data_IF_035395029229
#
_entry.id   IF_035395029229
#
_cell.length_a   1.000
_cell.length_b   1.000
_cell.length_c   1.000
_cell.angle_alpha   90.00
_cell.angle_beta   90.00
_cell.angle_gamma   90.00
#
_symmetry.space_group_name_H-M   'P 1'
#
loop_
_entity.id
_entity.type
_entity.pdbx_description
1 polymer ?
#
# COMPACT_ATOMS: atom_id res chain seq x y z
N UNK A 1 -3.40 20.07 10.39
CA UNK A 1 -3.77 19.26 9.46
C UNK A 1 -3.16 17.84 9.33
N UNK A 2 -3.34 16.19 9.48
CA UNK A 2 -2.94 15.11 8.91
C UNK A 2 -3.01 15.37 7.55
N UNK A 3 -1.90 14.90 6.51
CA UNK A 3 -1.97 14.70 5.48
C UNK A 3 -2.86 13.92 4.85
N UNK A 4 -3.83 14.05 4.54
CA UNK A 4 -4.52 12.66 4.14
C UNK A 4 -4.01 11.86 3.35
N UNK A 5 -4.02 10.40 3.41
CA UNK A 5 -2.72 9.66 2.10
C UNK A 5 -3.51 10.08 1.28
N UNK A 6 -1.89 9.58 0.91
CA UNK A 6 -2.45 9.92 -1.04
C UNK A 6 -2.63 9.20 -1.83
N UNK A 7 -3.10 8.91 -3.30
CA UNK A 7 -3.45 7.76 -4.65
C UNK A 7 -2.09 7.34 -3.90
N UNK A 8 -2.26 5.45 -4.28
CA UNK A 8 -3.72 5.05 -4.35
C UNK A 8 -4.53 4.67 -3.31
N UNK A 9 -4.05 5.11 -2.20
CA UNK A 9 -4.92 4.57 -0.60
C UNK A 9 -5.69 5.24 -0.63
N UNK A 10 -5.96 6.74 -0.84
CA UNK A 10 -7.76 7.64 -0.41
C UNK A 10 -7.21 9.01 -2.26
N UNK A 11 -8.03 8.58 -2.40
CA UNK A 11 -8.09 9.82 -3.59
C UNK A 11 -8.99 10.86 -3.34
N UNK A 12 -8.65 12.01 -4.02
CA UNK A 12 -9.12 13.16 -3.18
C UNK A 12 -9.09 13.74 -2.17
N UNK A 13 -8.26 13.02 -1.37
CA UNK A 13 -8.69 13.22 -0.03
C UNK A 13 -9.51 13.36 1.18
N UNK A 14 -10.81 12.94 0.79
CA UNK A 14 -11.97 12.71 1.26
C UNK A 14 -12.73 10.73 1.55
N UNK A 15 -12.44 10.72 2.59
CA UNK A 15 -12.87 9.17 2.25
C UNK A 15 -14.31 8.55 2.34
N UNK A 16 -15.14 10.09 2.05
CA UNK A 16 -16.40 9.62 2.53
C UNK A 16 -17.29 9.13 0.60
N UNK A 17 -16.37 9.47 0.11
CA UNK A 17 -16.85 9.32 -1.35
C UNK A 17 -16.49 8.25 -2.14
N UNK A 18 -15.82 7.25 -0.69
CA UNK A 18 -15.99 5.73 -1.60
C UNK A 18 -14.29 5.01 -2.67
N UNK A 19 -13.10 7.16 -2.36
CA UNK A 19 -12.43 6.75 -3.48
C UNK A 19 -10.76 6.51 -3.10
N UNK A 20 -10.31 5.29 -3.39
CA UNK A 20 -9.11 4.87 -3.09
C UNK A 20 -9.02 3.65 -2.43
N UNK A 21 -7.59 2.47 -2.00
CA UNK A 21 -8.10 1.58 -1.88
C UNK A 21 -8.87 1.33 -0.07
N UNK A 22 -8.50 2.31 0.37
CA UNK A 22 -9.06 2.11 2.01
C UNK A 22 -10.37 2.28 1.86
N UNK A 23 -11.04 3.84 1.64
CA UNK A 23 -12.85 3.91 1.44
C UNK A 23 -13.59 3.04 0.65
N UNK A 24 -12.58 2.22 -0.53
CA UNK A 24 -13.89 1.49 -1.19
C UNK A 24 -13.32 0.40 0.04
N UNK A 25 -12.25 -0.22 0.40
CA UNK A 25 -12.36 -1.79 1.26
C UNK A 25 -13.19 -1.41 2.55
N UNK A 26 -13.41 -0.66 3.26
CA UNK A 26 -14.41 -0.37 4.16
C UNK A 26 -15.94 -0.21 3.90
N UNK A 27 -15.99 0.14 2.32
CA UNK A 27 -17.47 0.12 2.13
C UNK A 27 -18.16 -0.97 1.70
N UNK A 28 -17.11 -1.80 1.03
CA UNK A 28 -17.54 -3.46 1.07
C UNK A 28 -17.49 -4.43 2.17
N UNK A 29 -17.01 -3.73 3.24
CA UNK A 29 -16.23 -4.02 4.54
C UNK A 29 -18.07 -3.70 5.16
N UNK A 30 -18.72 -2.78 4.92
CA UNK A 30 -19.75 -2.50 5.32
C UNK A 30 -20.79 -3.32 5.34
N UNK A 31 -21.17 -3.13 3.68
CA UNK A 31 -22.18 -4.20 2.80
C UNK A 31 -21.94 -5.36 3.72
N UNK A 32 -20.64 -6.32 3.49
CA UNK A 32 -20.31 -7.51 4.00
C UNK A 32 -21.33 -7.66 5.28
N UNK A 33 -20.97 -6.83 6.15
CA UNK A 33 -21.92 -6.56 7.79
C UNK A 33 -23.40 -6.34 7.53
N UNK A 34 -23.78 -6.25 6.34
CA UNK A 34 -25.40 -6.03 6.24
C UNK A 34 -25.49 -4.49 7.00
N UNK A 35 -24.70 -3.20 6.46
CA UNK A 35 -24.75 -1.84 6.63
C UNK A 35 -24.92 -0.96 4.89
N UNK A 36 -25.52 -0.03 5.08
CA UNK A 36 -25.21 0.69 3.99
C UNK A 36 -24.09 1.25 4.26
N UNK A 37 -23.04 1.68 3.10
CA UNK A 37 -22.01 2.50 2.88
C UNK A 37 -22.20 3.55 3.87
N UNK A 38 -23.29 4.32 3.65
CA UNK A 38 -23.58 5.41 4.09
C UNK A 38 -23.71 6.05 5.66
N UNK A 39 -23.79 3.95 6.38
CA UNK A 39 -23.63 4.00 7.49
C UNK A 39 -22.23 4.21 8.41
N UNK A 40 -21.14 4.25 7.38
CA UNK A 40 -19.43 4.32 7.81
C UNK A 40 -19.50 5.51 8.30
N UNK A 41 -19.04 6.35 9.00
CA UNK A 41 -18.73 7.61 9.83
C UNK A 41 -16.99 7.85 10.01
N UNK A 42 -16.51 8.60 9.22
CA UNK A 42 -15.34 8.99 9.27
C UNK A 42 -14.82 10.17 9.89
N UNK A 43 -13.78 10.25 10.89
CA UNK A 43 -13.59 11.07 12.04
C UNK A 43 -12.08 11.68 12.05
N UNK A 44 -11.53 11.90 12.37
CA UNK A 44 -10.42 12.67 12.06
C UNK A 44 -9.05 11.63 12.43
N UNK A 45 -7.83 11.59 12.33
CA UNK A 45 -7.13 10.84 13.01
C UNK A 45 -6.40 10.99 14.53
N UNK A 46 -6.83 10.16 15.40
CA UNK A 46 -7.01 10.31 16.88
C UNK A 46 -7.85 10.93 17.58
N UNK A 47 -8.95 10.99 16.91
CA UNK A 47 -10.36 10.99 17.43
C UNK A 47 -11.00 9.97 17.59
N UNK A 48 -12.21 9.72 18.50
CA UNK A 48 -12.42 8.16 19.08
C UNK A 48 -13.09 7.68 17.88
N UNK A 49 -12.65 6.60 17.49
CA UNK A 49 -13.24 5.26 16.81
C UNK A 49 -13.42 3.69 17.14
N UNK A 50 -14.35 3.22 16.53
CA UNK A 50 -14.38 1.63 16.81
C UNK A 50 -12.79 0.87 15.92
N UNK A 51 -12.27 1.44 14.91
CA UNK A 51 -11.49 1.49 13.76
C UNK A 51 -10.54 1.77 13.31
N UNK A 52 -9.30 2.27 13.27
CA UNK A 52 -8.57 2.86 11.85
C UNK A 52 -8.21 2.49 10.92
N UNK A 53 -7.91 2.99 9.96
CA UNK A 53 -7.79 2.36 8.68
C UNK A 53 -6.44 3.11 8.10
N UNK A 54 -5.32 2.54 7.63
CA UNK A 54 -4.06 3.41 6.97
C UNK A 54 -3.64 2.02 6.24
N UNK A 55 -2.12 2.44 5.80
CA UNK A 55 -1.55 1.49 5.35
C UNK A 55 -1.04 0.92 6.57
N UNK A 56 -1.17 0.58 7.27
CA UNK A 56 -0.82 -0.50 8.73
C UNK A 56 -0.58 -1.65 8.52
N UNK A 57 0.34 -2.24 8.88
CA UNK A 57 1.32 -3.87 9.14
C UNK A 57 0.83 -3.90 9.92
N UNK A 58 1.03 -5.46 11.22
CA UNK A 58 1.67 -6.15 12.26
C UNK A 58 2.15 -5.27 13.23
N UNK A 59 3.46 -4.62 12.52
CA UNK A 59 4.61 -3.85 13.48
C UNK A 59 3.69 -2.33 14.09
N UNK A 60 2.80 -1.87 13.65
CA UNK A 60 2.44 -0.62 13.75
C UNK A 60 1.16 -1.08 14.67
N UNK A 61 0.76 -2.10 15.67
CA UNK A 61 -0.16 -2.70 16.63
C UNK A 61 -0.16 -1.97 17.75
N UNK A 62 0.91 -1.92 18.68
CA UNK A 62 1.61 -1.21 19.56
C UNK A 62 0.79 -1.59 20.78
N UNK A 63 0.23 -2.89 20.94
CA UNK A 63 -0.53 -3.82 21.86
C UNK A 63 -2.02 -3.62 21.26
N UNK A 64 -2.63 -3.03 20.00
CA UNK A 64 -3.53 -2.66 19.66
C UNK A 64 -4.04 -4.22 19.21
N UNK A 65 -5.54 -4.52 18.95
CA UNK A 65 -5.91 -5.49 17.97
C UNK A 65 -6.30 -4.71 16.64
N UNK A 66 -5.01 -6.37 15.74
CA UNK A 66 -5.52 -5.69 14.61
C UNK A 66 -6.02 -6.90 13.20
N UNK A 67 -6.86 -6.37 12.83
CA UNK A 67 -7.56 -7.18 11.77
C UNK A 67 -6.88 -8.39 10.68
N UNK A 68 -7.76 -9.12 9.94
CA UNK A 68 -7.38 -9.84 8.87
C UNK A 68 -7.06 -8.77 7.33
N UNK A 69 -5.41 -9.31 6.80
CA UNK A 69 -5.33 -8.75 6.13
C UNK A 69 -6.40 -7.94 4.51
N UNK A 70 -6.65 -6.27 4.47
CA UNK A 70 -7.83 -5.79 3.77
C UNK A 70 -6.81 -6.01 2.24
N UNK A 71 -5.61 -5.12 2.04
CA UNK A 71 -5.04 -5.14 0.92
C UNK A 71 -3.41 -5.40 0.84
N UNK A 72 -2.93 -6.02 -0.13
CA UNK A 72 -1.78 -6.19 -0.18
C UNK A 72 -0.96 -5.20 -0.19
N UNK A 73 0.12 -5.18 -0.35
CA UNK A 73 1.20 -3.77 0.23
C UNK A 73 2.26 -4.46 -1.07
N UNK A 74 2.07 -4.82 -2.05
CA UNK A 74 2.89 -4.88 -3.33
C UNK A 74 3.91 -4.28 -3.27
N UNK A 75 5.65 -4.49 -3.87
CA UNK A 75 6.52 -3.71 -4.70
C UNK A 75 6.10 -3.30 -5.70
N UNK A 76 6.64 -1.65 -5.91
CA UNK A 76 6.14 -1.19 -7.05
C UNK A 76 7.92 -0.65 -7.41
N UNK A 77 7.83 -0.27 -8.76
CA UNK A 77 8.57 0.62 -9.48
C UNK A 77 8.34 2.43 -9.66
N UNK A 78 9.60 2.90 -8.46
CA UNK A 78 9.43 4.18 -8.36
C UNK A 78 10.32 5.09 -9.29
N UNK A 79 9.85 6.54 -9.94
CA UNK A 79 10.90 7.01 -10.62
C UNK A 79 10.10 8.53 -10.26
N UNK A 80 11.10 9.25 -10.85
CA UNK A 80 11.11 10.90 -11.22
C UNK A 80 9.77 11.32 -11.80
N UNK A 81 8.99 12.21 -10.80
CA UNK A 81 7.67 12.54 -11.60
C UNK A 81 8.14 13.55 -12.38
N UNK A 82 7.73 13.34 -14.11
CA UNK A 82 7.88 14.26 -15.03
C UNK A 82 9.33 13.87 -16.13
N UNK A 83 9.73 12.84 -15.36
CA UNK A 83 11.26 12.10 -16.62
C UNK A 83 10.42 10.83 -16.88
N UNK A 84 10.99 10.12 -18.20
CA UNK A 84 11.34 8.95 -18.30
C UNK A 84 11.88 7.77 -17.56
N UNK A 85 11.96 7.09 -17.10
CA UNK A 85 13.04 5.83 -16.95
C UNK A 85 14.29 6.14 -17.34
N UNK A 86 15.62 7.06 -16.69
CA UNK A 86 16.88 6.95 -17.29
C UNK A 86 17.41 5.93 -17.15
N UNK A 87 18.11 5.39 -17.99
CA UNK A 87 19.01 4.37 -18.57
C UNK A 87 19.64 4.37 -17.34
N UNK A 88 19.80 3.17 -15.93
CA UNK A 88 20.73 3.42 -15.17
C UNK A 88 20.23 2.24 -14.40
N UNK A 89 20.94 2.26 -12.85
CA UNK A 89 20.73 0.97 -12.11
C UNK A 89 19.42 1.39 -11.20
N UNK A 90 19.01 -0.15 -11.01
CA UNK A 90 17.46 0.18 -9.70
C UNK A 90 18.24 -0.33 -8.48
N UNK A 91 17.79 0.50 -7.57
CA UNK A 91 18.18 0.21 -6.22
C UNK A 91 16.69 0.13 -5.38
N UNK A 92 17.03 -0.99 -4.19
CA UNK A 92 16.46 -1.95 -4.05
C UNK A 92 16.94 -1.62 -2.31
N UNK A 93 16.04 -1.93 -1.12
CA UNK A 93 16.93 -2.14 0.13
C UNK A 93 16.99 -3.43 0.30
N UNK A 94 18.41 -3.56 1.31
CA UNK A 94 19.15 -5.10 1.07
C UNK A 94 18.40 -5.77 2.37
N UNK A 95 17.69 -6.88 1.92
CA UNK A 95 16.94 -7.99 2.98
C UNK A 95 15.48 -7.73 2.91
N UNK A 96 14.43 -6.65 2.22
CA UNK A 96 13.65 -6.47 1.59
C UNK A 96 13.16 -7.41 0.50
N UNK A 97 11.67 -7.45 0.15
CA UNK A 97 11.19 -8.07 -0.56
C UNK A 97 11.84 -7.60 -2.33
N UNK A 98 11.96 -5.88 -2.06
CA UNK A 98 12.25 -5.45 -3.46
C UNK A 98 13.52 -5.95 -3.36
N UNK A 99 14.53 -6.60 -2.85
CA UNK A 99 15.68 -7.19 -3.84
C UNK A 99 15.47 -8.39 -4.42
N UNK A 100 14.64 -9.37 -4.11
CA UNK A 100 13.72 -10.42 -4.87
C UNK A 100 13.20 -10.26 -6.10
N UNK A 101 12.18 -8.82 -6.06
CA UNK A 101 11.50 -8.25 -6.89
C UNK A 101 12.34 -7.54 -7.83
N UNK A 102 13.16 -6.54 -7.48
CA UNK A 102 14.34 -5.86 -8.50
C UNK A 102 15.31 -7.07 -9.26
N UNK A 103 15.60 -8.13 -9.29
CA UNK A 103 16.55 -9.18 -9.81
C UNK A 103 15.14 -9.61 -10.90
N UNK A 104 14.12 -9.88 -10.80
CA UNK A 104 13.06 -10.13 -12.16
C UNK A 104 12.85 -8.98 -13.13
N UNK A 105 13.06 -7.65 -12.82
CA UNK A 105 12.47 -6.44 -13.55
C UNK A 105 14.05 -5.51 -14.12
N UNK A 106 15.02 -5.76 -13.34
CA UNK A 106 15.68 -4.61 -13.57
C UNK A 106 17.00 -5.16 -14.67
N UNK A 107 17.31 -4.32 -15.88
CA UNK A 107 17.89 -4.65 -17.11
C UNK A 107 19.31 -3.99 -16.70
N UNK A 108 19.31 -3.17 -16.47
CA UNK A 108 20.71 -2.10 -16.30
C UNK A 108 21.51 -1.86 -15.20
N UNK A 109 21.23 -3.33 -14.16
CA UNK A 109 22.25 -3.34 -12.93
C UNK A 109 21.05 -2.56 -11.67
N UNK A 110 21.50 -3.46 -10.77
CA UNK A 110 21.16 -2.75 -9.29
C UNK A 110 21.79 -2.53 -8.37
N UNK A 111 21.39 -1.84 -7.11
CA UNK A 111 22.11 -1.17 -6.57
C UNK A 111 21.06 -1.33 -4.56
N UNK A 112 22.22 -2.69 -3.47
CA UNK A 112 21.54 -2.44 -2.66
C UNK A 112 21.87 -1.11 -1.50
N UNK A 113 20.70 -0.39 -1.05
CA UNK A 113 21.00 0.25 -0.15
C UNK A 113 20.06 0.21 1.21
N UNK A 114 20.85 1.03 2.67
CA UNK A 114 20.47 0.74 3.35
C UNK A 114 19.18 0.67 3.79
N UNK A 115 18.41 1.43 3.50
CA UNK A 115 16.94 1.95 3.72
C UNK A 115 16.08 2.62 2.58
N UNK A 116 14.79 2.70 2.60
CA UNK A 116 13.85 3.06 1.52
C UNK A 116 14.20 4.75 1.68
N UNK A 117 14.71 5.29 2.37
CA UNK A 117 14.64 6.82 2.32
C UNK A 117 15.79 7.41 1.71
N UNK A 118 17.17 6.44 1.62
CA UNK A 118 18.09 6.52 0.45
C UNK A 118 18.10 5.97 -0.75
N UNK A 119 17.12 5.31 -0.95
CA UNK A 119 17.00 4.66 -2.54
C UNK A 119 15.58 5.96 -3.11
N UNK A 120 14.87 6.49 -2.50
CA UNK A 120 14.34 7.48 -2.98
C UNK A 120 15.09 8.61 -2.73
N UNK A 121 16.03 9.08 -2.05
CA UNK A 121 16.77 10.37 -2.37
C UNK A 121 17.29 9.85 -3.99
N UNK A 122 18.00 8.73 -3.79
CA UNK A 122 19.04 8.27 -4.76
C UNK A 122 18.22 8.59 -6.71
N UNK A 123 16.70 8.06 -6.14
CA UNK A 123 16.04 8.41 -7.17
C UNK A 123 15.59 10.31 -7.72
N UNK A 124 15.61 10.73 -6.75
CA UNK A 124 15.00 11.95 -6.57
C UNK A 124 16.39 12.96 -7.46
N UNK A 125 17.70 12.96 -6.98
CA UNK A 125 18.70 13.26 -7.32
C UNK A 125 19.45 12.78 -8.92
N UNK A 126 18.82 11.65 -9.08
CA UNK A 126 19.43 10.79 -10.66
C UNK A 126 20.45 9.87 -10.40
N UNK A 127 21.35 9.46 -9.07
CA UNK A 127 21.87 8.45 -8.58
C UNK A 127 21.37 7.23 -9.34
N UNK A 128 20.00 7.63 -9.11
CA UNK A 128 19.50 5.69 -9.46
C UNK A 128 18.08 6.24 -10.75
N UNK A 129 18.02 5.08 -11.61
CA UNK A 129 17.09 5.51 -12.66
C UNK A 129 15.55 5.21 -11.94
N UNK A 130 15.69 3.81 -10.91
CA UNK A 130 14.28 3.69 -10.31
C UNK A 130 14.78 3.31 -8.89
N UNK A 131 13.89 3.28 -8.03
CA UNK A 131 13.71 2.04 -6.85
C UNK A 131 12.48 0.62 -6.79
N UNK A 132 13.01 -0.20 -6.68
CA UNK A 132 11.83 -1.09 -5.76
C UNK A 132 11.97 -1.09 -4.73
N UNK A 133 10.06 -0.61 -4.03
CA UNK A 133 9.93 -0.18 -2.52
C UNK A 133 8.56 -0.69 -2.92
N UNK A 134 8.46 -1.49 -1.18
CA UNK A 134 6.83 -1.45 -0.75
C UNK A 134 6.26 -0.31 -1.29
N UNK A 135 5.09 -0.42 -1.45
CA UNK A 135 4.27 0.40 -2.13
C UNK A 135 3.50 1.46 -0.95
N UNK A 136 3.59 1.24 0.72
CA UNK A 136 3.76 1.83 1.44
C UNK A 136 4.49 2.90 2.02
N UNK A 137 5.71 3.23 1.21
CA UNK A 137 6.98 3.97 1.15
C UNK A 137 6.35 5.12 0.81
N UNK A 138 5.01 5.14 -0.19
CA UNK A 138 4.51 6.35 -1.14
C UNK A 138 3.13 6.62 0.00
N UNK A 139 3.12 6.00 1.05
CA UNK A 139 1.58 6.49 1.97
C UNK A 139 2.04 7.89 2.59
N UNK A 140 3.52 8.40 2.85
CA UNK A 140 4.02 9.91 3.26
C UNK A 140 4.28 10.68 2.10
N UNK A 141 3.59 11.80 2.12
CA UNK A 141 3.74 12.41 0.82
C UNK A 141 5.06 13.46 1.27
N UNK A 142 5.71 13.41 2.23
CA UNK A 142 6.75 13.88 2.30
C UNK A 142 8.16 13.15 2.50
N UNK A 143 8.28 11.68 2.53
CA UNK A 143 8.71 10.70 2.04
C UNK A 143 9.49 10.83 -0.08
N UNK A 144 8.19 11.33 -0.41
CA UNK A 144 8.53 10.64 -1.66
C UNK A 144 8.04 12.14 -2.85
N UNK A 145 8.12 13.70 -1.71
CA UNK A 145 8.31 14.53 -3.12
C UNK A 145 8.58 14.36 -4.51
N UNK A 146 8.23 14.42 -5.74
CA UNK A 146 8.13 14.39 -6.89
C UNK A 146 8.69 13.04 -7.18
N UNK A 147 8.32 12.31 -6.81
CA UNK A 147 8.55 10.82 -7.11
C UNK A 147 6.97 10.15 -7.47
N UNK A 148 6.95 9.03 -8.60
CA UNK A 148 5.52 8.13 -8.66
C UNK A 148 5.83 6.73 -8.55
N UNK A 149 5.17 5.78 -8.42
CA UNK A 149 4.91 4.55 -9.26
C UNK A 149 4.49 4.52 -10.14
N UNK A 150 4.73 3.71 -10.92
CA UNK A 150 4.75 3.50 -12.56
C UNK A 150 4.57 1.73 -12.93
N UNK A 151 4.74 1.14 -12.12
CA UNK A 151 4.52 -0.45 -12.26
C UNK A 151 4.41 -0.91 -10.88
N UNK A 152 3.59 -2.08 -10.44
CA UNK A 152 3.55 -3.18 -9.57
C UNK A 152 4.17 -3.95 -9.97
N UNK A 153 4.63 -4.97 -9.19
CA UNK A 153 5.81 -6.09 -9.09
C UNK A 153 5.00 -7.33 -8.56
N UNK A 154 4.29 -7.93 -9.03
CA UNK A 154 3.30 -9.16 -8.49
C UNK A 154 4.31 -9.85 -7.89
N UNK A 155 4.01 -10.61 -6.93
CA UNK A 155 4.50 -11.53 -5.54
C UNK A 155 4.91 -12.82 -6.51
N UNK A 156 6.19 -13.40 -5.72
CA UNK A 156 6.30 -14.55 -6.74
C UNK A 156 7.80 -15.39 -5.75
N UNK A 157 7.30 -16.67 -5.88
CA UNK A 157 7.91 -17.39 -4.94
C UNK A 157 7.15 -17.46 -3.79
N UNK A 158 8.29 -17.71 -2.74
CA UNK A 158 7.67 -17.63 -1.09
C UNK A 158 7.25 -16.74 -0.28
N UNK A 159 7.66 -15.79 -1.53
CA UNK A 159 7.12 -14.08 -0.73
C UNK A 159 6.21 -13.82 -1.10
N UNK A 160 5.09 -13.47 0.16
CA UNK A 160 4.09 -13.38 0.07
C UNK A 160 4.26 -11.28 0.34
N UNK A 161 3.13 -10.80 -0.31
CA UNK A 161 3.70 -9.27 0.02
C UNK A 161 3.25 -9.18 1.54
N UNK A 162 3.66 -8.09 2.19
CA UNK A 162 3.12 -7.52 3.57
C UNK A 162 1.28 -7.21 3.36
N UNK A 163 0.52 -7.30 4.46
CA UNK A 163 -0.60 -6.71 4.14
C UNK A 163 -1.27 -5.94 5.11
N UNK A 164 -1.92 -4.63 4.17
CA UNK A 164 -1.83 -3.57 5.17
C UNK A 164 -3.32 -3.93 5.66
N UNK A 165 -3.93 -3.52 7.45
CA UNK A 165 -4.76 -4.51 8.60
C UNK A 165 -5.39 -3.00 8.55
N UNK A 166 -6.43 -3.18 9.25
CA UNK A 166 -7.17 -2.38 10.05
C UNK A 166 -6.80 -2.56 11.72
N UNK A 167 -6.62 -1.72 12.33
CA UNK A 167 -6.16 -1.68 13.45
C UNK A 167 -7.19 -1.44 14.69
N UNK A 168 -7.63 -1.43 15.62
CA UNK A 168 -9.09 -1.65 16.45
C UNK A 168 -8.36 -1.36 18.24
N UNK A 169 -9.01 -0.79 18.67
CA UNK A 169 -9.05 -0.97 20.45
C UNK A 169 -8.62 -2.38 20.67
N UNK A 170 -8.04 -2.40 21.68
CA UNK A 170 -7.55 -3.78 22.17
C UNK A 170 -8.53 -3.97 23.12
N UNK A 171 -9.08 -5.83 22.71
CA UNK A 171 -10.20 -6.67 23.30
C UNK A 171 -11.59 -5.87 22.00
N UNK A 172 -11.35 -5.61 20.89
CA UNK A 172 -12.32 -5.26 20.35
C UNK A 172 -13.37 -5.72 20.03
N UNK A 173 -15.10 -5.57 20.44
CA UNK A 173 -16.04 -6.46 20.33
C UNK A 173 -15.96 -6.59 18.71
N UNK A 174 -16.10 -5.38 17.93
CA UNK A 174 -16.31 -6.00 16.63
C UNK A 174 -15.45 -7.02 15.50
N UNK A 175 -14.11 -7.16 16.59
CA UNK A 175 -12.91 -7.26 15.79
C UNK A 175 -13.22 -8.94 14.79
N UNK A 176 -14.40 -9.92 15.41
CA UNK A 176 -14.56 -10.67 14.82
C UNK A 176 -15.59 -10.79 13.48
N UNK A 177 -16.38 -10.12 13.71
CA UNK A 177 -17.13 -9.51 12.46
C UNK A 177 -16.90 -9.31 11.68
N UNK A 178 -15.80 -8.14 12.25
CA UNK A 178 -14.70 -7.43 10.77
C UNK A 178 -14.16 -8.57 10.09
N UNK A 179 -13.19 -9.30 10.74
CA UNK A 179 -12.09 -10.39 10.35
C UNK A 179 -13.09 -11.12 9.24
N UNK A 180 -14.24 -11.84 10.22
CA UNK A 180 -15.13 -12.38 8.89
C UNK A 180 -15.56 -12.02 7.99
N UNK A 181 -15.78 -10.42 7.79
CA UNK A 181 -16.28 -9.64 6.69
C UNK A 181 -15.05 -10.00 5.98
N UNK A 182 -13.87 -9.55 5.77
CA UNK A 182 -12.34 -9.19 5.65
C UNK A 182 -12.06 -10.83 5.09
N UNK A 183 -12.46 -11.69 5.43
CA UNK A 183 -11.70 -13.15 5.15
C UNK A 183 -13.09 -13.39 4.10
N UNK A 184 -14.10 -13.35 4.06
CA UNK A 184 -15.02 -13.34 3.09
C UNK A 184 -14.75 -12.98 1.95
N UNK A 185 -14.57 -10.99 1.87
CA UNK A 185 -14.35 -10.52 0.68
C UNK A 185 -13.35 -10.98 -0.19
N UNK A 186 -12.27 -11.47 0.66
CA UNK A 186 -10.84 -12.00 0.27
C UNK A 186 -11.14 -12.96 -0.53
N UNK A 187 -11.84 -14.38 0.07
CA UNK A 187 -12.02 -16.03 -0.78
C UNK A 187 -12.96 -15.33 -2.41
N UNK A 188 -14.13 -14.19 -2.00
CA UNK A 188 -14.91 -14.12 -2.86
C UNK A 188 -14.13 -13.17 -4.27
N UNK A 189 -13.18 -12.89 -3.32
CA UNK A 189 -12.31 -12.03 -4.76
C UNK A 189 -12.32 -10.56 -4.99
N UNK A 190 -13.30 -10.00 -3.99
CA UNK A 190 -13.98 -8.67 -4.26
C UNK A 190 -12.81 -7.74 -3.72
N UNK A 191 -11.72 -7.77 -2.55
CA UNK A 191 -10.56 -7.10 -2.32
C UNK A 191 -9.73 -6.83 -3.54
N UNK A 192 -9.45 -8.20 -3.72
CA UNK A 192 -8.26 -8.14 -4.97
C UNK A 192 -9.00 -7.29 -6.23
N UNK A 193 -10.59 -7.12 -6.66
CA UNK A 193 -11.02 -6.43 -7.81
C UNK A 193 -11.00 -5.04 -7.03
N UNK A 194 -11.12 -4.72 -5.80
CA UNK A 194 -11.10 -3.12 -5.70
C UNK A 194 -9.58 -2.89 -5.53
N UNK A 195 -8.72 -3.36 -5.34
CA UNK A 195 -7.43 -3.13 -5.05
C UNK A 195 -6.70 -3.10 -6.69
N UNK A 196 -6.95 -3.91 -7.22
CA UNK A 196 -6.83 -3.96 -8.53
C UNK A 196 -7.30 -2.72 -9.68
N UNK A 197 -8.61 -2.11 -8.80
CA UNK A 197 -9.55 -0.91 -9.58
C UNK A 197 -8.64 0.33 -9.34
N UNK A 198 -8.09 0.13 -7.60
CA UNK A 198 -7.95 1.70 -7.61
C UNK A 198 -5.76 1.93 -7.32
N UNK A 199 -5.25 0.43 -7.05
CA UNK A 199 -3.80 1.12 -7.48
C UNK A 199 -3.58 1.79 -8.86
N UNK A 200 -3.93 1.38 -10.29
CA UNK A 200 -3.93 1.90 -11.29
C UNK A 200 -2.85 1.06 -11.94
N UNK A 201 -1.80 0.45 -11.38
CA UNK A 201 -0.44 0.63 -12.09
C UNK A 201 -0.87 -1.22 -12.82
N UNK A 202 0.18 -0.96 -14.09
CA UNK A 202 0.37 -2.02 -14.57
C UNK A 202 1.36 -2.96 -14.05
N UNK A 203 1.21 -4.07 -14.33
CA UNK A 203 2.25 -4.91 -13.66
C UNK A 203 3.40 -5.02 -14.05
N UNK A 204 4.40 -4.86 -13.63
CA UNK A 204 6.00 -4.85 -14.27
C UNK A 204 6.52 -6.26 -14.93
N UNK A 205 6.88 -6.65 -16.33
CA UNK A 205 6.80 -7.61 -16.87
C UNK A 205 8.00 -8.17 -16.35
N UNK A 206 8.69 -9.38 -16.78
CA UNK A 206 10.10 -9.73 -16.70
C UNK A 206 10.76 -9.07 -17.24
N UNK A 207 12.50 -9.10 -17.17
CA UNK A 207 13.56 -8.20 -17.64
C UNK A 207 13.49 -9.16 -19.14
N UNK A 208 13.28 -8.72 -20.43
CA UNK A 208 14.26 -9.40 -21.63
C UNK A 208 15.01 -9.91 -21.40
#
# INVERSE_FOLDING_TARGET
MAAALPSPWLVGGAPDQGQGINPAAVGAIATSLGYDRAAVRWVAPGAPSDAAIGVFTSADAGGAQVSAGYAPIDDVVIVRSGGGSAPGRTAFVRGSSGESSVQRIATSGTVGVASAPEALAGVRSGAYAAAVLPLAVLADPAAAPGLRAVARIAPAGKYQPEQARIILPAASPIAACLNGAIDRLRIEGVLDGLYRQWIGLPEAGPAK
#
